data_IF_317096047447
#
_entry.id   IF_317096047447
#
_cell.length_a   1.000
_cell.length_b   1.000
_cell.length_c   1.000
_cell.angle_alpha   90.00
_cell.angle_beta   90.00
_cell.angle_gamma   90.00
#
_symmetry.space_group_name_H-M   'P 1'
#
loop_
_entity.id
_entity.type
_entity.pdbx_description
1 polymer ?
#
# COMPACT_ATOMS: atom_id res chain seq x y z
N UNK A 1 98.81 -4.29 -34.15
CA UNK A 1 97.60 -4.17 -33.56
C UNK A 1 96.84 -5.20 -34.38
N UNK A 2 96.24 -6.13 -34.09
CA UNK A 2 95.73 -7.56 -34.75
C UNK A 2 94.36 -7.09 -34.85
N UNK A 3 93.68 -7.18 -36.90
CA UNK A 3 92.55 -6.82 -37.31
C UNK A 3 92.03 -7.74 -37.06
N UNK A 4 91.88 -8.73 -35.95
CA UNK A 4 90.91 -9.63 -35.46
C UNK A 4 90.04 -9.03 -34.04
N UNK A 5 90.73 -7.88 -33.38
CA UNK A 5 90.06 -7.66 -32.17
C UNK A 5 88.73 -6.56 -32.77
N UNK A 6 89.30 -5.94 -33.66
CA UNK A 6 87.81 -4.94 -34.19
C UNK A 6 86.73 -5.97 -34.15
N UNK A 7 86.17 -6.87 -35.46
CA UNK A 7 85.54 -7.68 -35.34
C UNK A 7 85.01 -8.99 -34.45
N UNK A 8 85.68 -9.15 -33.51
CA UNK A 8 85.21 -9.56 -32.04
C UNK A 8 84.58 -8.79 -31.38
N UNK A 9 85.37 -7.54 -31.06
CA UNK A 9 83.95 -6.47 -30.53
C UNK A 9 82.75 -6.23 -31.26
N UNK A 10 83.24 -5.90 -32.37
CA UNK A 10 81.74 -5.76 -33.13
C UNK A 10 80.65 -6.76 -33.04
N UNK A 11 81.55 -8.05 -33.08
CA UNK A 11 80.01 -9.16 -32.92
C UNK A 11 79.76 -9.26 -31.35
N UNK A 12 80.71 -8.70 -30.28
CA UNK A 12 79.86 -8.77 -28.83
C UNK A 12 78.85 -7.57 -28.94
N UNK A 13 79.06 -6.55 -29.50
CA UNK A 13 78.10 -5.66 -29.46
C UNK A 13 76.93 -6.07 -29.77
N UNK A 14 76.68 -7.05 -31.34
CA UNK A 14 75.68 -7.20 -31.71
C UNK A 14 74.64 -8.11 -31.03
N UNK A 15 75.54 -8.90 -30.31
CA UNK A 15 75.30 -9.66 -29.47
C UNK A 15 74.47 -9.33 -28.05
N UNK A 16 75.47 -8.51 -27.71
CA UNK A 16 74.68 -7.65 -26.34
C UNK A 16 73.22 -7.04 -26.60
N UNK A 17 73.38 -6.14 -28.13
CA UNK A 17 72.09 -5.20 -28.57
C UNK A 17 70.69 -6.40 -28.97
N UNK A 18 70.93 -7.27 -29.29
CA UNK A 18 70.16 -8.33 -29.51
C UNK A 18 69.58 -8.88 -28.23
N UNK A 19 70.19 -9.00 -27.23
CA UNK A 19 69.81 -9.58 -26.03
C UNK A 19 69.12 -8.55 -25.66
N UNK A 20 69.40 -7.13 -25.32
CA UNK A 20 68.79 -5.77 -24.74
C UNK A 20 67.28 -6.00 -25.41
N UNK A 21 67.02 -6.34 -26.93
CA UNK A 21 66.24 -5.84 -28.05
C UNK A 21 64.89 -7.11 -27.26
N UNK A 22 65.73 -8.52 -27.45
CA UNK A 22 65.13 -9.51 -26.95
C UNK A 22 64.37 -9.35 -25.69
N UNK A 23 65.12 -9.07 -24.61
CA UNK A 23 64.39 -8.60 -23.51
C UNK A 23 63.53 -7.68 -23.08
N UNK A 24 63.82 -6.59 -24.16
CA UNK A 24 62.72 -5.37 -24.06
C UNK A 24 61.55 -5.77 -24.53
N UNK A 25 61.42 -6.43 -25.91
CA UNK A 25 60.28 -6.89 -26.45
C UNK A 25 59.49 -8.01 -25.20
N UNK A 26 60.47 -8.97 -24.84
CA UNK A 26 59.45 -9.38 -23.90
C UNK A 26 58.68 -8.90 -22.43
N UNK A 27 59.54 -7.89 -22.19
CA UNK A 27 58.99 -6.97 -21.04
C UNK A 27 57.68 -6.33 -21.38
N UNK A 28 57.59 -5.80 -22.30
CA UNK A 28 56.46 -4.64 -23.29
C UNK A 28 55.84 -5.79 -23.61
N UNK A 29 55.66 -7.09 -23.99
CA UNK A 29 55.35 -8.18 -24.42
C UNK A 29 54.37 -8.41 -23.13
N UNK A 30 54.81 -8.81 -21.85
CA UNK A 30 54.45 -9.12 -20.76
C UNK A 30 53.36 -8.01 -19.96
N UNK A 31 54.28 -6.59 -20.10
CA UNK A 31 52.76 -6.02 -19.62
C UNK A 31 51.90 -5.31 -20.30
N UNK A 32 52.01 -5.64 -22.13
CA UNK A 32 50.88 -5.62 -22.89
C UNK A 32 49.86 -6.78 -22.83
N UNK A 33 50.08 -8.00 -21.98
CA UNK A 33 49.72 -8.95 -21.84
C UNK A 33 48.32 -8.76 -20.09
N UNK A 34 49.32 -8.19 -19.41
CA UNK A 34 48.74 -7.86 -18.28
C UNK A 34 48.00 -6.86 -18.46
N UNK A 35 47.62 -5.86 -18.71
CA UNK A 35 47.04 -4.99 -19.26
C UNK A 35 45.61 -5.59 -19.69
N UNK A 36 46.17 -6.28 -20.93
CA UNK A 36 44.60 -6.37 -21.46
C UNK A 36 43.83 -7.20 -20.60
N UNK A 37 44.62 -8.60 -20.08
CA UNK A 37 44.13 -9.29 -18.58
C UNK A 37 43.44 -8.38 -17.75
N UNK A 38 43.76 -7.59 -17.37
CA UNK A 38 43.28 -6.58 -16.16
C UNK A 38 42.02 -5.66 -16.94
N UNK A 39 42.52 -4.94 -17.79
CA UNK A 39 41.31 -4.82 -18.69
C UNK A 39 40.13 -5.57 -18.84
N UNK A 40 40.31 -6.70 -19.43
CA UNK A 40 38.83 -7.76 -19.72
C UNK A 40 38.27 -8.08 -18.28
N UNK A 41 39.33 -8.30 -17.04
CA UNK A 41 38.64 -8.42 -15.91
C UNK A 41 38.03 -7.49 -15.48
N UNK A 42 38.17 -6.40 -15.74
CA UNK A 42 37.28 -5.22 -15.53
C UNK A 42 36.08 -5.11 -16.21
N UNK A 43 36.26 -5.16 -17.84
CA UNK A 43 35.62 -5.12 -18.24
C UNK A 43 33.89 -6.32 -17.78
N UNK A 44 34.61 -7.68 -17.56
CA UNK A 44 33.83 -8.25 -16.95
C UNK A 44 33.11 -7.94 -16.05
N UNK A 45 33.72 -7.54 -14.66
CA UNK A 45 32.99 -7.10 -13.77
C UNK A 45 31.94 -5.83 -13.97
N UNK A 46 32.39 -4.44 -14.42
CA UNK A 46 31.52 -3.85 -14.99
C UNK A 46 30.34 -4.09 -15.86
N UNK A 47 30.43 -5.26 -16.81
CA UNK A 47 29.41 -5.70 -16.88
C UNK A 47 28.56 -5.96 -16.27
N UNK A 48 29.13 -7.07 -15.03
CA UNK A 48 28.10 -7.92 -13.88
C UNK A 48 27.67 -6.73 -13.09
N UNK A 49 28.05 -5.40 -12.49
CA UNK A 49 27.88 -4.59 -12.16
C UNK A 49 26.86 -4.10 -12.79
N UNK A 50 26.68 -3.44 -13.71
CA UNK A 50 25.74 -2.74 -14.41
C UNK A 50 24.23 -3.79 -14.41
N UNK A 51 24.79 -4.80 -15.16
CA UNK A 51 23.43 -5.94 -14.91
C UNK A 51 22.73 -6.55 -13.39
N UNK A 52 23.38 -6.39 -12.09
CA UNK A 52 23.45 -6.31 -10.86
C UNK A 52 22.39 -5.31 -10.56
N UNK A 53 22.51 -4.12 -10.90
CA UNK A 53 22.05 -2.59 -10.66
C UNK A 53 20.33 -2.51 -11.26
N UNK A 54 20.85 -2.89 -12.69
CA UNK A 54 19.54 -2.87 -13.25
C UNK A 54 18.60 -3.76 -13.10
N UNK A 55 19.22 -5.27 -12.30
CA UNK A 55 18.11 -5.91 -11.89
C UNK A 55 17.66 -5.86 -10.23
N UNK A 56 18.22 -5.05 -9.91
CA UNK A 56 18.28 -4.42 -8.53
C UNK A 56 17.42 -3.53 -8.43
N UNK A 57 16.97 -2.28 -9.22
CA UNK A 57 16.45 -1.63 -9.77
C UNK A 57 15.37 -1.58 -10.38
N UNK A 58 15.20 -2.89 -10.90
CA UNK A 58 13.70 -3.38 -11.43
C UNK A 58 13.01 -4.33 -10.36
N UNK A 59 13.49 -4.97 -9.68
CA UNK A 59 13.05 -5.56 -8.50
C UNK A 59 12.57 -4.71 -7.34
N UNK A 60 13.59 -3.52 -7.20
CA UNK A 60 12.69 -2.73 -6.15
C UNK A 60 11.76 -1.73 -6.85
N UNK A 61 11.73 -1.54 -7.94
CA UNK A 61 10.33 -0.66 -8.50
C UNK A 61 9.36 -1.96 -8.99
N UNK A 62 9.08 -2.80 -8.84
CA UNK A 62 8.31 -4.03 -8.78
C UNK A 62 7.89 -4.01 -7.71
N UNK A 63 8.46 -4.07 -6.78
CA UNK A 63 7.90 -3.97 -5.28
C UNK A 63 7.74 -2.66 -4.57
N UNK A 64 8.21 -2.13 -4.90
CA UNK A 64 7.19 -0.75 -4.74
C UNK A 64 6.00 -0.17 -5.60
N UNK A 65 5.57 -1.46 -6.61
CA UNK A 65 4.59 -0.95 -7.61
C UNK A 65 3.28 -2.01 -6.58
N UNK A 66 3.94 -3.25 -6.14
CA UNK A 66 3.27 -4.37 -5.40
C UNK A 66 2.63 -4.07 -4.44
N UNK A 67 3.47 -2.46 -3.57
CA UNK A 67 3.05 -2.32 -2.30
C UNK A 67 1.86 -0.87 -2.77
N UNK A 68 1.97 -0.29 -3.72
CA UNK A 68 1.39 0.91 -3.92
C UNK A 68 -0.25 -0.13 -4.39
N UNK A 69 0.04 -0.97 -5.28
CA UNK A 69 -1.32 -1.42 -5.45
C UNK A 69 -2.03 -1.60 -4.66
N UNK A 70 -1.46 -3.01 -3.69
CA UNK A 70 -2.03 -3.60 -2.71
C UNK A 70 -2.55 -2.20 -1.82
N UNK A 71 -2.15 -1.00 -1.26
CA UNK A 71 -2.42 -0.03 -0.65
C UNK A 71 -3.72 0.55 -1.35
N UNK A 72 -3.63 0.43 -2.82
CA UNK A 72 -4.92 1.45 -3.30
C UNK A 72 -5.60 0.26 -3.66
N UNK A 73 -5.87 -1.23 -3.68
CA UNK A 73 -6.68 -2.02 -3.39
C UNK A 73 -7.83 -1.90 -1.86
N UNK A 74 -6.74 -1.68 -0.78
CA UNK A 74 -7.14 -1.78 0.63
C UNK A 74 -8.19 -0.59 0.35
N UNK A 75 -7.56 0.79 0.11
CA UNK A 75 -8.57 2.12 -0.35
C UNK A 75 -9.65 1.91 -0.98
N UNK A 76 -9.60 1.24 -2.06
CA UNK A 76 -10.49 1.39 -2.61
C UNK A 76 -11.88 0.48 -2.01
N UNK A 77 -11.48 -0.69 -1.60
CA UNK A 77 -12.63 -1.44 -0.92
C UNK A 77 -13.15 -0.95 0.36
N UNK A 78 -12.08 -0.17 0.89
CA UNK A 78 -12.37 0.53 2.35
C UNK A 78 -13.51 1.33 1.94
N UNK A 79 -13.37 2.25 0.73
CA UNK A 79 -14.36 3.38 0.23
C UNK A 79 -15.62 2.45 -0.08
N UNK A 80 -15.49 1.54 -1.09
CA UNK A 80 -16.41 1.04 -1.21
C UNK A 80 -17.66 0.64 0.21
N UNK A 81 -17.48 -0.04 1.05
CA UNK A 81 -17.64 -0.51 2.27
C UNK A 81 -18.29 0.46 2.90
N UNK A 82 -17.67 1.82 3.04
CA UNK A 82 -18.31 2.90 3.49
C UNK A 82 -19.65 3.33 2.29
N UNK A 83 -19.36 3.59 1.10
CA UNK A 83 -20.16 4.07 0.15
C UNK A 83 -21.60 3.05 0.54
N UNK A 84 -21.77 1.78 1.19
CA UNK A 84 -22.68 1.15 0.95
C UNK A 84 -23.23 1.47 2.34
N UNK A 85 -22.28 1.45 3.09
CA UNK A 85 -22.62 1.77 4.97
C UNK A 85 -24.05 2.92 4.74
N UNK A 86 -23.21 3.60 4.32
CA UNK A 86 -24.24 5.40 3.72
C UNK A 86 -25.13 5.17 2.97
N UNK A 87 -25.13 4.43 1.99
CA UNK A 87 -26.27 3.88 1.34
C UNK A 87 -27.71 3.21 2.05
N UNK A 88 -26.87 2.48 2.74
CA UNK A 88 -28.09 1.67 3.77
C UNK A 88 -28.17 2.33 5.44
N UNK A 89 -27.46 3.51 5.46
CA UNK A 89 -27.72 4.08 6.76
C UNK A 89 -29.01 4.91 5.91
N UNK A 90 -29.09 5.68 4.97
CA UNK A 90 -30.10 6.67 4.24
C UNK A 90 -31.35 5.83 3.91
N UNK A 91 -31.46 4.63 3.25
CA UNK A 91 -32.79 3.89 3.22
C UNK A 91 -32.85 3.28 4.21
N UNK A 92 -32.39 2.81 5.43
CA UNK A 92 -33.15 2.17 6.88
C UNK A 92 -34.05 3.96 7.71
N UNK A 93 -33.37 5.37 7.35
CA UNK A 93 -34.00 6.51 7.60
C UNK A 93 -34.68 7.03 6.98
N UNK A 94 -35.00 6.81 5.57
CA UNK A 94 -36.53 6.96 4.84
C UNK A 94 -37.36 5.74 4.98
N UNK A 95 -36.83 4.10 5.29
CA UNK A 95 -37.89 3.55 5.73
C UNK A 95 -38.68 3.94 7.38
N UNK A 96 -37.70 3.94 7.71
CA UNK A 96 -38.44 4.21 9.28
C UNK A 96 -39.03 6.03 9.51
N UNK A 97 -38.77 6.61 8.42
CA UNK A 97 -39.48 8.07 7.70
C UNK A 97 -41.26 7.55 7.30
N UNK A 98 -41.08 6.72 6.61
CA UNK A 98 -42.16 5.88 6.54
C UNK A 98 -43.25 5.14 7.27
N UNK A 99 -42.91 4.37 8.27
CA UNK A 99 -43.26 3.91 9.59
C UNK A 99 -43.69 4.90 9.78
N UNK A 100 -42.92 5.99 10.77
CA UNK A 100 -43.76 6.79 12.02
C UNK A 100 -44.85 7.83 10.88
N UNK A 101 -44.33 7.96 9.73
CA UNK A 101 -46.01 8.71 8.62
C UNK A 101 -46.96 8.21 8.80
N UNK A 102 -46.91 6.41 8.52
CA UNK A 102 -47.65 5.51 8.41
C UNK A 102 -48.58 5.14 9.86
N UNK A 103 -48.16 5.36 10.87
CA UNK A 103 -48.19 5.05 12.30
C UNK A 103 -49.07 6.75 13.13
N UNK A 104 -48.70 7.41 12.69
CA UNK A 104 -49.06 8.60 12.42
C UNK A 104 -50.59 9.22 11.96
N UNK A 105 -50.67 8.24 10.69
CA UNK A 105 -51.92 8.61 10.16
C UNK A 105 -53.06 7.36 11.17
N UNK A 106 -52.70 6.48 11.47
CA UNK A 106 -53.07 5.61 12.06
C UNK A 106 -53.98 5.71 13.27
N UNK A 107 -52.93 6.51 13.76
CA UNK A 107 -53.03 6.97 14.98
C UNK A 107 -54.40 8.48 15.20
N UNK A 108 -54.48 8.95 14.11
CA UNK A 108 -54.91 10.17 14.11
C UNK A 108 -56.61 9.58 13.47
N UNK A 109 -56.50 8.10 12.77
CA UNK A 109 -58.19 7.22 12.39
C UNK A 109 -58.46 6.66 13.44
N UNK A 110 -57.72 6.38 14.26
CA UNK A 110 -58.12 5.85 15.88
C UNK A 110 -58.58 6.73 17.21
N UNK A 111 -58.63 8.23 16.73
CA UNK A 111 -58.74 9.25 18.02
C UNK A 111 -60.17 9.60 17.69
N UNK A 112 -60.85 9.30 16.99
CA UNK A 112 -62.14 9.81 17.58
C UNK A 112 -62.78 9.04 18.89
N UNK A 113 -63.00 9.88 19.97
CA UNK A 113 -63.48 9.85 21.00
C UNK A 113 -64.93 9.16 20.71
N UNK A 114 -65.17 8.60 21.48
CA UNK A 114 -66.73 7.90 21.84
C UNK A 114 -67.53 8.62 22.82
N UNK A 115 -68.55 8.56 22.86
CA UNK A 115 -69.99 9.51 23.35
C UNK A 115 -69.63 9.44 25.16
N UNK A 116 -69.28 8.34 25.68
CA UNK A 116 -69.19 7.98 26.97
C UNK A 116 -67.88 8.64 28.07
N UNK A 117 -68.25 10.40 28.65
CA UNK A 117 -67.49 10.76 28.88
C UNK A 117 -66.67 10.23 30.44
N UNK A 118 -67.27 9.20 30.69
CA UNK A 118 -66.48 8.42 31.84
C UNK A 118 -65.53 8.36 31.45
N UNK A 119 -65.58 7.18 30.41
CA UNK A 119 -64.00 6.43 29.81
C UNK A 119 -63.05 7.24 29.05
N UNK A 120 -63.57 8.07 28.64
CA UNK A 120 -62.67 9.82 28.29
C UNK A 120 -61.73 10.37 29.39
N UNK A 121 -62.78 10.84 30.30
CA UNK A 121 -61.85 11.07 31.93
C UNK A 121 -60.56 10.19 32.15
N UNK A 122 -61.09 8.60 32.08
CA UNK A 122 -60.06 7.78 32.59
C UNK A 122 -58.89 7.23 31.56
N UNK A 123 -58.91 7.86 30.22
CA UNK A 123 -58.09 7.57 29.11
C UNK A 123 -57.31 8.91 29.57
N UNK A 124 -57.84 10.40 29.75
CA UNK A 124 -56.90 11.24 29.37
C UNK A 124 -55.33 11.11 30.16
N UNK A 125 -55.57 10.35 31.23
CA UNK A 125 -54.06 10.34 32.43
C UNK A 125 -53.01 9.03 31.38
N UNK A 126 -53.72 8.16 31.18
CA UNK A 126 -53.33 7.36 29.89
C UNK A 126 -52.50 7.77 28.85
N UNK A 127 -53.36 8.69 28.08
CA UNK A 127 -52.74 9.30 26.95
C UNK A 127 -51.60 10.59 27.27
N UNK A 128 -51.56 11.04 28.74
CA UNK A 128 -50.58 11.89 29.04
C UNK A 128 -49.19 10.98 29.47
N UNK A 129 -49.69 10.00 29.79
CA UNK A 129 -48.27 8.97 29.88
C UNK A 129 -47.75 8.42 28.53
N UNK A 130 -48.61 8.00 27.84
CA UNK A 130 -48.75 7.54 26.46
C UNK A 130 -47.60 8.65 25.67
N UNK A 131 -48.31 9.73 25.99
CA UNK A 131 -47.21 11.13 24.85
C UNK A 131 -45.88 11.26 25.55
N UNK A 132 -45.85 11.39 27.16
CA UNK A 132 -44.04 10.72 27.70
C UNK A 132 -43.28 9.67 27.23
N UNK A 133 -44.13 8.95 27.48
CA UNK A 133 -43.24 7.61 26.69
C UNK A 133 -42.91 7.31 25.16
N UNK A 134 -43.88 8.26 24.56
CA UNK A 134 -43.36 8.52 23.30
C UNK A 134 -42.72 9.38 22.58
N UNK A 135 -42.07 10.48 23.90
CA UNK A 135 -41.14 11.83 23.59
C UNK A 135 -39.76 10.75 23.78
N UNK A 136 -39.71 10.08 24.92
CA UNK A 136 -38.96 8.81 25.35
C UNK A 136 -38.21 8.21 24.73
N UNK A 137 -39.15 7.14 23.94
CA UNK A 137 -39.36 6.22 22.99
C UNK A 137 -37.99 7.01 21.77
N UNK A 138 -38.74 8.18 21.44
CA UNK A 138 -38.57 9.02 19.97
C UNK A 138 -36.97 9.12 20.05
N UNK A 139 -36.40 9.85 21.61
CA UNK A 139 -35.13 10.42 22.40
C UNK A 139 -34.22 8.99 22.19
N UNK A 140 -34.97 8.02 22.67
CA UNK A 140 -33.84 6.66 22.82
C UNK A 140 -33.39 6.18 22.11
N UNK A 141 -34.58 5.92 20.86
CA UNK A 141 -34.22 5.50 19.47
C UNK A 141 -33.24 6.53 18.40
N UNK A 142 -33.27 7.49 18.61
CA UNK A 142 -32.30 8.71 18.24
C UNK A 142 -30.83 8.70 18.48
N UNK A 143 -30.45 8.95 19.62
CA UNK A 143 -29.50 8.27 20.40
C UNK A 143 -29.05 7.02 20.00
N UNK A 144 -29.78 5.65 20.07
CA UNK A 144 -29.22 4.79 19.26
C UNK A 144 -28.77 4.56 18.17
N UNK A 145 -29.63 5.26 17.22
CA UNK A 145 -29.17 5.68 15.45
C UNK A 145 -27.77 6.23 15.89
N UNK A 146 -27.54 7.47 16.00
CA UNK A 146 -26.12 8.00 16.19
C UNK A 146 -25.39 7.09 16.80
N UNK A 147 -25.76 6.27 17.67
CA UNK A 147 -24.57 5.38 18.46
C UNK A 147 -24.16 4.17 17.44
N UNK A 148 -25.63 3.89 16.69
CA UNK A 148 -25.01 2.33 15.59
C UNK A 148 -24.37 3.00 14.41
N UNK A 149 -24.46 4.27 14.03
CA UNK A 149 -23.60 4.65 12.99
C UNK A 149 -22.43 5.18 13.24
N UNK A 150 -21.85 5.74 14.79
CA UNK A 150 -20.95 6.07 15.16
C UNK A 150 -20.34 4.78 14.98
N UNK A 151 -20.59 3.52 15.40
CA UNK A 151 -20.15 2.17 15.81
C UNK A 151 -19.81 1.56 14.25
N UNK A 152 -20.61 1.59 13.41
CA UNK A 152 -20.14 1.14 11.97
C UNK A 152 -19.18 1.98 11.26
N UNK A 153 -19.65 3.23 11.24
CA UNK A 153 -17.89 4.07 11.22
C UNK A 153 -16.74 3.45 11.82
N UNK A 154 -16.52 3.39 13.19
CA UNK A 154 -15.63 2.76 14.08
C UNK A 154 -14.83 1.85 13.67
N UNK A 155 -15.96 0.81 13.23
CA UNK A 155 -15.76 -0.86 12.63
C UNK A 155 -14.92 -0.69 11.33
N UNK A 156 -16.02 0.25 10.21
CA UNK A 156 -15.56 -0.07 9.05
C UNK A 156 -13.58 0.22 9.12
N UNK A 157 -13.56 1.56 10.18
CA UNK A 157 -12.31 2.27 10.13
C UNK A 157 -11.07 1.10 10.67
N UNK A 158 -11.62 0.15 11.65
CA UNK A 158 -10.38 -0.68 12.52
C UNK A 158 -10.29 -2.05 11.82
N UNK A 159 -11.66 -2.08 11.13
CA UNK A 159 -10.94 -3.05 9.82
C UNK A 159 -10.30 -2.80 8.46
N UNK A 160 -10.41 -1.32 8.38
CA UNK A 160 -9.69 -0.62 7.72
C UNK A 160 -8.52 -0.82 8.08
N UNK A 161 -7.90 -0.62 9.26
CA UNK A 161 -6.09 -0.51 9.82
C UNK A 161 -5.96 -2.15 9.78
N UNK A 162 -6.47 -3.03 10.34
CA UNK A 162 -6.17 -4.26 10.62
C UNK A 162 -6.01 -4.71 9.28
N UNK A 163 -6.57 -4.71 8.05
CA UNK A 163 -5.86 -4.58 6.17
C UNK A 163 -4.78 -4.08 6.43
N UNK A 164 -4.77 -3.12 6.60
CA UNK A 164 -3.61 -2.18 6.07
C UNK A 164 -1.85 -2.72 6.82
N UNK A 165 -2.33 -2.84 8.35
CA UNK A 165 -1.45 -3.29 9.04
C UNK A 165 -1.03 -4.45 8.45
N UNK A 166 -2.04 -5.54 8.03
CA UNK A 166 -1.54 -6.79 7.71
C UNK A 166 -0.92 -6.81 6.08
N UNK A 167 -1.50 -6.32 5.61
CA UNK A 167 -0.71 -5.87 4.33
C UNK A 167 0.81 -5.52 4.46
N UNK A 168 0.89 -4.14 5.42
CA UNK A 168 2.67 -3.92 5.90
C UNK A 168 3.22 -5.28 6.47
N UNK A 169 2.84 -5.97 7.32
CA UNK A 169 3.57 -6.99 7.93
C UNK A 169 4.03 -8.16 6.51
N UNK A 170 3.06 -8.45 5.53
CA UNK A 170 2.98 -9.08 4.62
C UNK A 170 4.18 -8.62 4.11
N UNK A 171 4.51 -7.47 3.75
CA UNK A 171 5.51 -6.97 2.96
C UNK A 171 7.03 -6.84 3.80
N UNK A 172 6.75 -7.08 4.91
CA UNK A 172 7.76 -7.05 5.52
C UNK A 172 8.92 -8.36 6.16
N UNK A 173 7.71 -9.39 5.49
CA UNK A 173 8.05 -10.89 5.84
C UNK A 173 9.07 -11.71 4.69
N UNK A 174 8.81 -10.74 3.56
CA UNK A 174 8.74 -11.08 2.10
C UNK A 174 10.29 -10.68 2.20
#
# INVERSE_FOLDING_TARGET
MSPWAGVAAGLLLLLLLLLLVSHWAAYEHGRSVEFALAGQQSAKRDSGDRLAEVIGERAARQEEQRRADAQQEARVKGHEERTIADAGAVDADAAGQRLRDEAGKLAASVSCPGTDTAAVARGQTATRAAMVLSDLLERSVATNRELAQAYDRARIAGEQCAREHDALVASERQ
#
